data_IF_296422571750
#
_entry.id   IF_296422571750
#
_cell.length_a   1.000
_cell.length_b   1.000
_cell.length_c   1.000
_cell.angle_alpha   90.00
_cell.angle_beta   90.00
_cell.angle_gamma   90.00
#
_symmetry.space_group_name_H-M   'P 1'
#
loop_
_entity.id
_entity.type
_entity.pdbx_description
1 polymer ?
#
# COMPACT_ATOMS: atom_id res chain seq x y z
N UNK A 1 22.65 -4.29 -13.64
CA UNK A 1 21.84 -4.89 -12.54
C UNK A 1 20.49 -4.35 -11.69
N UNK A 2 19.67 -3.23 -12.34
CA UNK A 2 18.82 -2.26 -11.11
C UNK A 2 18.24 -3.04 -10.37
N UNK A 3 18.17 -2.98 -8.93
CA UNK A 3 17.86 -3.76 -8.08
C UNK A 3 16.25 -4.00 -7.95
N UNK A 4 15.95 -4.92 -8.39
CA UNK A 4 14.28 -5.07 -8.48
C UNK A 4 13.42 -4.51 -7.74
N UNK A 5 13.87 -4.38 -6.48
CA UNK A 5 13.58 -4.00 -5.14
C UNK A 5 13.87 -2.62 -5.26
N UNK A 6 14.41 -1.88 -5.95
CA UNK A 6 14.57 0.02 -5.76
C UNK A 6 13.47 0.35 -7.09
N UNK A 7 12.95 -0.14 -7.68
CA UNK A 7 12.27 -0.15 -8.68
C UNK A 7 11.00 0.38 -8.83
N UNK A 8 9.84 -0.29 -7.43
CA UNK A 8 8.98 0.55 -7.02
C UNK A 8 8.73 1.73 -6.42
N UNK A 9 10.24 1.88 -5.77
CA UNK A 9 10.48 2.64 -4.74
C UNK A 9 11.11 4.26 -5.37
N UNK A 10 11.37 4.12 -6.64
CA UNK A 10 11.83 5.02 -7.61
C UNK A 10 10.62 5.63 -8.33
N UNK A 11 9.63 4.82 -8.86
CA UNK A 11 8.33 5.08 -8.89
C UNK A 11 7.69 5.99 -8.04
N UNK A 12 7.28 5.35 -6.57
CA UNK A 12 6.87 6.24 -5.82
C UNK A 12 7.37 7.84 -5.18
N UNK A 13 8.79 7.79 -5.16
CA UNK A 13 9.07 9.01 -5.31
C UNK A 13 8.97 9.74 -5.65
N UNK A 14 8.81 9.09 -7.34
CA UNK A 14 8.08 10.72 -8.47
C UNK A 14 6.82 10.81 -8.31
N UNK A 15 5.93 9.98 -7.97
CA UNK A 15 4.75 10.30 -7.26
C UNK A 15 4.26 11.05 -5.98
N UNK A 16 5.88 11.11 -5.01
CA UNK A 16 5.69 11.98 -4.03
C UNK A 16 5.82 13.19 -4.75
N UNK A 17 6.94 13.44 -5.60
CA UNK A 17 7.14 14.66 -5.57
C UNK A 17 6.09 15.47 -5.92
N UNK A 18 5.42 14.71 -7.55
CA UNK A 18 4.34 15.03 -7.82
C UNK A 18 3.28 15.80 -6.70
N UNK A 19 2.46 15.41 -5.70
CA UNK A 19 1.84 15.34 -4.93
C UNK A 19 2.33 16.50 -3.81
N UNK A 20 3.56 16.71 -4.06
CA UNK A 20 4.38 17.75 -3.14
C UNK A 20 4.10 18.59 -3.95
N UNK A 21 4.41 18.94 -4.96
CA UNK A 21 4.58 20.01 -5.82
C UNK A 21 3.12 20.54 -6.34
N UNK A 22 2.21 19.84 -6.30
CA UNK A 22 0.93 20.14 -6.72
C UNK A 22 -0.22 20.48 -5.20
N UNK A 23 0.06 19.86 -4.61
CA UNK A 23 -0.80 19.84 -3.31
C UNK A 23 -0.22 20.49 -2.24
N UNK A 24 1.30 20.72 -1.83
CA UNK A 24 1.87 20.43 -0.69
C UNK A 24 2.17 19.47 0.24
N UNK A 25 2.72 20.14 1.55
CA UNK A 25 3.04 18.62 2.20
C UNK A 25 2.42 19.28 3.96
N UNK A 26 1.28 20.23 3.67
CA UNK A 26 0.98 20.82 4.84
C UNK A 26 0.23 19.35 5.83
N UNK A 27 -0.14 19.74 7.06
CA UNK A 27 -0.81 18.30 7.81
C UNK A 27 -2.11 18.01 7.15
N UNK A 28 -2.92 18.88 6.33
CA UNK A 28 -3.63 18.33 5.80
C UNK A 28 -3.71 17.51 4.64
N UNK A 29 -2.81 17.80 3.70
CA UNK A 29 -2.30 16.53 2.81
C UNK A 29 -2.02 15.67 3.41
N UNK A 30 -0.74 15.37 4.74
CA UNK A 30 -0.35 14.41 5.17
C UNK A 30 -1.55 13.36 5.48
N UNK A 31 -2.46 14.10 5.98
CA UNK A 31 -3.96 13.44 6.52
C UNK A 31 -4.69 12.64 5.46
N UNK A 32 -5.04 13.50 3.97
CA UNK A 32 -5.47 13.12 2.83
C UNK A 32 -4.53 11.81 2.52
N UNK A 33 -3.28 11.62 2.59
CA UNK A 33 -2.55 10.63 2.08
C UNK A 33 -2.69 9.35 2.96
N UNK A 34 -2.94 9.68 4.43
CA UNK A 34 -3.31 8.54 5.40
C UNK A 34 -4.89 8.07 4.75
N UNK A 35 -6.19 8.98 5.06
CA UNK A 35 -7.04 8.55 3.98
C UNK A 35 -7.18 7.71 2.88
N UNK A 36 -6.70 8.14 1.96
CA UNK A 36 -5.61 7.32 0.78
C UNK A 36 -5.82 5.76 1.19
N UNK A 37 -5.14 5.69 2.04
CA UNK A 37 -4.77 4.25 2.06
C UNK A 37 -6.14 3.52 3.00
N UNK A 38 -6.59 4.07 3.63
CA UNK A 38 -8.45 3.40 3.76
C UNK A 38 -9.46 3.01 3.07
N UNK A 39 -9.21 4.33 1.67
CA UNK A 39 -10.16 4.76 0.25
C UNK A 39 -9.83 2.88 -0.56
N UNK A 40 -7.91 2.64 -0.62
CA UNK A 40 -8.01 1.62 -1.32
C UNK A 40 -8.01 0.51 -0.24
N UNK A 41 -8.67 0.35 0.54
CA UNK A 41 -8.76 -1.08 1.53
C UNK A 41 -10.07 -1.30 1.47
N UNK A 42 -10.80 -0.64 1.10
CA UNK A 42 -12.73 -0.36 0.84
C UNK A 42 -12.58 -0.83 -0.46
N UNK A 43 -11.38 -0.43 -1.56
CA UNK A 43 -11.92 -0.69 -3.13
C UNK A 43 -11.57 -2.42 -2.99
N UNK A 44 -10.31 -3.07 -2.10
CA UNK A 44 -10.50 -4.59 -1.84
C UNK A 44 -11.17 -4.88 -1.78
N UNK A 45 -12.23 -4.87 -0.29
CA UNK A 45 -13.10 -5.31 0.40
C UNK A 45 -14.43 -5.22 -1.12
N UNK A 46 -14.29 -4.33 -1.72
CA UNK A 46 -15.37 -4.44 -2.73
C UNK A 46 -15.18 -5.04 -4.24
N UNK A 47 -13.86 -5.31 -4.44
CA UNK A 47 -13.21 -5.93 -5.29
C UNK A 47 -13.21 -7.79 -4.78
N UNK A 48 -13.02 -7.93 -3.44
CA UNK A 48 -13.18 -9.23 -3.41
C UNK A 48 -14.70 -9.79 -3.04
N UNK A 49 -15.68 -8.73 -2.68
CA UNK A 49 -17.30 -9.27 -2.27
C UNK A 49 -18.07 -9.41 -3.72
N UNK A 50 -17.33 -8.45 -4.75
CA UNK A 50 -17.51 -8.64 -6.15
C UNK A 50 -17.19 -10.10 -6.76
N UNK A 51 -15.97 -10.34 -6.57
CA UNK A 51 -15.12 -11.56 -7.17
C UNK A 51 -16.10 -13.02 -6.48
N UNK A 52 -16.65 -12.54 -4.80
CA UNK A 52 -17.48 -13.41 -4.49
C UNK A 52 -18.71 -13.65 -4.85
N UNK A 53 -18.80 -12.89 -5.89
CA UNK A 53 -20.92 -12.42 -6.00
C UNK A 53 -21.51 -12.49 -4.86
N UNK A 54 -21.21 -12.12 -3.66
CA UNK A 54 -21.58 -11.74 -2.13
C UNK A 54 -23.20 -11.13 -2.37
N UNK A 55 -23.10 -10.04 -3.57
CA UNK A 55 -23.95 -9.45 -3.73
C UNK A 55 -24.95 -9.80 -4.61
N UNK A 56 -26.39 -10.20 -4.16
CA UNK A 56 -27.27 -11.58 -4.91
C UNK A 56 -27.78 -10.07 -5.87
N UNK A 57 -27.87 -8.63 -5.63
CA UNK A 57 -28.27 -7.93 -6.68
C UNK A 57 -27.38 -7.43 -8.11
N UNK A 58 -26.23 -7.90 -7.58
CA UNK A 58 -24.86 -7.62 -8.93
C UNK A 58 -24.48 -8.79 -9.35
N UNK A 59 -24.33 -9.91 -8.52
CA UNK A 59 -23.46 -11.19 -9.23
C UNK A 59 -22.39 -10.93 -8.90
N UNK A 60 -21.49 -11.83 -9.98
CA UNK A 60 -20.04 -11.56 -9.86
C UNK A 60 -19.60 -10.72 -10.27
N UNK A 61 -18.77 -9.45 -10.10
CA UNK A 61 -18.49 -8.16 -10.94
C UNK A 61 -17.26 -7.98 -10.88
N UNK A 62 -16.03 -9.14 -10.12
CA UNK A 62 -15.13 -8.78 -10.37
C UNK A 62 -14.02 -10.05 -10.38
N UNK A 63 -13.00 -10.37 -10.52
CA UNK A 63 -12.19 -11.29 -10.50
C UNK A 63 -10.89 -11.42 -9.95
N UNK A 64 -10.31 -12.21 -9.77
CA UNK A 64 -9.07 -12.76 -8.52
C UNK A 64 -7.90 -11.70 -9.08
N UNK A 65 -8.03 -11.09 -10.72
CA UNK A 65 -6.95 -10.30 -10.79
C UNK A 65 -7.28 -8.66 -10.16
N UNK A 66 -8.46 -7.95 -10.48
CA UNK A 66 -8.96 -6.99 -9.79
C UNK A 66 -8.60 -6.57 -8.16
N UNK A 67 -9.19 -8.14 -7.40
CA UNK A 67 -8.70 -7.88 -6.41
C UNK A 67 -6.88 -7.58 -6.07
N UNK A 68 -6.17 -8.86 -7.01
CA UNK A 68 -4.79 -8.31 -6.95
C UNK A 68 -4.37 -6.89 -7.55
N UNK A 69 -5.41 -6.36 -8.58
CA UNK A 69 -4.93 -4.42 -8.96
C UNK A 69 -5.15 -3.82 -7.37
N UNK A 70 -6.53 -3.69 -7.12
CA UNK A 70 -6.75 -3.45 -5.30
C UNK A 70 -6.12 -3.37 -4.55
N UNK A 71 -5.01 -4.50 -4.15
CA UNK A 71 -4.13 -4.83 -3.04
C UNK A 71 -2.57 -4.23 -4.14
N UNK A 72 -2.35 -3.74 -4.95
CA UNK A 72 -0.96 -3.35 -5.52
C UNK A 72 -1.76 -1.60 -5.20
N UNK A 73 -3.09 -1.01 -5.22
CA UNK A 73 -2.84 0.25 -4.90
C UNK A 73 -2.93 0.91 -3.24
N UNK A 74 -3.81 -0.38 -2.50
CA UNK A 74 -3.04 -0.15 -0.95
C UNK A 74 -2.01 0.10 -0.83
N UNK A 75 -0.74 -0.74 -1.23
CA UNK A 75 0.64 -1.05 -1.52
C UNK A 75 1.05 0.35 -1.70
N UNK A 76 0.97 0.75 -2.43
CA UNK A 76 1.02 1.82 -3.14
C UNK A 76 1.03 3.43 -2.46
N UNK A 77 -0.03 3.35 -2.43
CA UNK A 77 -0.91 4.39 -1.26
C UNK A 77 -0.18 4.41 0.36
N UNK A 78 0.46 3.08 0.79
CA UNK A 78 0.61 3.36 2.02
C UNK A 78 2.16 3.76 1.64
N UNK A 79 2.81 3.12 0.72
CA UNK A 79 4.67 3.77 0.74
C UNK A 79 4.52 5.08 -0.05
N UNK A 80 3.61 5.91 -0.53
CA UNK A 80 3.04 7.24 -0.83
C UNK A 80 3.03 7.90 0.76
N UNK A 81 2.24 7.44 1.67
CA UNK A 81 1.47 7.94 2.83
C UNK A 81 3.31 7.93 3.86
N UNK A 82 3.78 7.02 3.71
CA UNK A 82 4.99 6.68 4.29
C UNK A 82 6.22 7.46 4.45
N UNK A 83 6.45 8.71 3.08
CA UNK A 83 7.36 9.03 2.88
C UNK A 83 6.92 10.56 3.52
N UNK A 84 5.91 10.45 4.26
CA UNK A 84 5.62 11.92 5.09
C UNK A 84 5.99 11.62 6.25
N UNK A 85 6.46 10.27 6.95
CA UNK A 85 7.00 10.56 7.90
C UNK A 85 8.63 9.67 8.22
N UNK A 86 8.96 9.69 7.35
CA UNK A 86 10.46 9.22 7.37
C UNK A 86 11.10 9.29 6.23
N UNK A 87 12.17 9.82 5.75
CA UNK A 87 13.63 10.84 4.91
C UNK A 87 13.93 9.22 3.87
N UNK A 88 13.63 7.87 4.44
CA UNK A 88 14.42 6.70 4.16
C UNK A 88 13.31 5.70 4.32
N UNK A 89 12.15 5.93 4.12
CA UNK A 89 10.88 4.84 3.72
C UNK A 89 11.48 3.22 3.27
N UNK A 90 12.31 3.15 2.17
CA UNK A 90 12.52 1.88 1.84
C UNK A 90 13.57 1.22 2.89
N UNK A 91 14.95 1.80 3.38
CA UNK A 91 15.44 1.00 4.52
C UNK A 91 14.20 0.81 5.66
N UNK A 92 13.36 1.67 6.02
CA UNK A 92 12.45 1.25 7.25
C UNK A 92 11.78 0.18 6.96
N UNK A 93 11.04 -0.18 5.59
CA UNK A 93 10.36 -0.93 5.23
C UNK A 93 11.08 -2.52 5.32
N UNK A 94 12.07 -2.22 5.07
CA UNK A 94 13.55 -3.40 4.18
C UNK A 94 13.84 -4.14 6.07
N UNK A 95 14.04 -2.94 6.65
CA UNK A 95 14.38 -3.13 8.47
C UNK A 95 12.81 -3.80 9.22
N UNK A 96 11.95 -3.35 9.01
CA UNK A 96 10.71 -3.95 9.76
C UNK A 96 9.95 -4.90 9.23
N UNK A 97 9.88 -5.38 7.80
CA UNK A 97 9.84 -6.51 7.41
C UNK A 97 10.58 -7.88 7.93
N UNK A 98 11.56 -7.95 8.02
CA UNK A 98 13.27 -8.75 8.19
C UNK A 98 12.76 -8.59 9.57
N UNK A 99 12.61 -7.67 10.21
CA UNK A 99 12.34 -7.82 12.34
C UNK A 99 11.23 -8.93 12.55
N UNK A 100 10.25 -8.59 11.73
CA UNK A 100 8.81 -9.51 11.87
C UNK A 100 8.14 -10.57 11.51
N UNK A 101 9.52 -10.74 10.50
CA UNK A 101 9.93 -12.16 9.75
C UNK A 101 10.40 -12.91 10.59
N UNK A 102 11.60 -12.60 11.30
CA UNK A 102 12.51 -13.43 12.70
C UNK A 102 11.99 -13.51 13.85
N UNK A 103 10.58 -12.57 14.10
CA UNK A 103 10.04 -12.92 15.20
C UNK A 103 8.79 -14.01 15.22
N UNK A 104 8.36 -14.45 14.06
CA UNK A 104 7.63 -15.59 13.44
C UNK A 104 8.37 -16.95 13.64
N UNK A 105 9.34 -16.76 13.09
CA UNK A 105 10.45 -18.12 13.11
C UNK A 105 11.18 -18.28 14.28
N UNK A 106 10.99 -17.66 15.67
CA UNK A 106 11.42 -17.78 16.78
C UNK A 106 10.57 -19.09 17.21
N UNK A 107 11.23 -19.77 17.61
CA UNK A 107 10.40 -21.62 18.18
C UNK A 107 9.68 -20.50 18.98
N UNK A 108 8.63 -21.44 19.66
CA UNK A 108 7.63 -20.81 20.48
C UNK A 108 8.62 -21.97 22.01
N UNK A 109 9.49 -21.01 22.87
CA UNK A 109 10.30 -21.53 24.15
C UNK A 109 8.78 -22.88 25.04
N UNK A 110 9.06 -24.27 25.05
CA UNK A 110 8.30 -24.87 25.40
C UNK A 110 9.09 -24.59 27.03
#
# INVERSE_FOLDING_TARGET
MTDAHALPWSHVRSIVACLDARNGTDPDEIATRLLKVTEEAGEVAQAYIGMQGQNPRKGITHTRADVAVELCDVILSAMVALHSFEDDPAELLAFDAKHKAARLHRPISA
#
